data_IF_338690218191
#
_entry.id   IF_338690218191
#
_cell.length_a   1.000
_cell.length_b   1.000
_cell.length_c   1.000
_cell.angle_alpha   90.00
_cell.angle_beta   90.00
_cell.angle_gamma   90.00
#
_symmetry.space_group_name_H-M   'P 1'
#
loop_
_entity.id
_entity.type
_entity.pdbx_description
1 polymer ?
#
# COMPACT_ATOMS: atom_id res chain seq x y z
N UNK A 1 -24.38 -78.42 -10.03
CA UNK A 1 -22.91 -78.64 -10.55
C UNK A 1 -22.70 -76.68 -9.73
N UNK A 2 -21.87 -76.66 -8.98
CA UNK A 2 -21.14 -76.29 -8.29
C UNK A 2 -21.09 -75.04 -8.85
N UNK A 3 -21.11 -73.74 -7.83
CA UNK A 3 -20.38 -72.20 -8.31
C UNK A 3 -21.07 -71.57 -7.14
N UNK A 4 -20.28 -71.40 -5.95
CA UNK A 4 -20.52 -70.28 -4.77
C UNK A 4 -19.16 -69.05 -5.47
N UNK A 5 -19.48 -68.29 -5.80
CA UNK A 5 -18.42 -66.82 -5.72
C UNK A 5 -19.05 -65.84 -5.22
N UNK A 6 -18.48 -65.20 -4.35
CA UNK A 6 -18.33 -63.90 -3.61
C UNK A 6 -18.59 -62.79 -3.73
N UNK A 7 -19.26 -62.80 -2.80
CA UNK A 7 -19.54 -61.10 -2.21
C UNK A 7 -18.51 -60.10 -1.55
N UNK A 8 -18.15 -59.48 -2.86
CA UNK A 8 -16.94 -58.85 -2.66
C UNK A 8 -17.35 -57.56 -2.89
N UNK A 9 -16.74 -56.20 -1.80
CA UNK A 9 -16.17 -55.45 -1.78
C UNK A 9 -16.45 -54.19 -2.92
N UNK A 10 -17.87 -53.64 -2.37
CA UNK A 10 -17.61 -52.22 -2.94
C UNK A 10 -18.78 -51.22 -2.12
N UNK A 11 -18.34 -51.11 -0.85
CA UNK A 11 -19.44 -50.50 0.26
C UNK A 11 -18.08 -49.18 0.34
N UNK A 12 -17.31 -48.40 0.20
CA UNK A 12 -16.11 -47.80 0.12
C UNK A 12 -15.95 -46.34 -0.41
N UNK A 13 -17.10 -46.24 -1.60
CA UNK A 13 -16.64 -45.22 -1.97
C UNK A 13 -17.39 -44.07 -2.13
N UNK A 14 -18.68 -43.91 -0.80
CA UNK A 14 -19.87 -43.14 -0.68
C UNK A 14 -19.05 -41.78 0.06
N UNK A 15 -18.00 -42.44 1.23
CA UNK A 15 -17.95 -41.72 2.36
C UNK A 15 -16.74 -40.58 2.23
N UNK A 16 -16.74 -40.36 0.76
CA UNK A 16 -15.32 -38.91 0.85
C UNK A 16 -16.30 -37.63 0.21
N UNK A 17 -17.50 -37.65 0.19
CA UNK A 17 -18.25 -36.54 -0.09
C UNK A 17 -18.42 -35.75 1.14
N UNK A 18 -16.92 -35.18 1.57
CA UNK A 18 -16.90 -34.32 2.82
C UNK A 18 -16.02 -33.04 2.49
N UNK A 19 -17.35 -31.93 1.87
CA UNK A 19 -16.56 -30.87 1.80
C UNK A 19 -17.27 -30.12 2.73
N UNK A 20 -16.13 -29.77 3.69
CA UNK A 20 -16.72 -29.31 5.09
C UNK A 20 -17.73 -27.63 5.22
N UNK A 21 -18.75 -27.79 6.03
CA UNK A 21 -19.42 -26.86 6.25
C UNK A 21 -18.95 -25.82 6.40
N UNK A 22 -18.17 -24.85 5.75
CA UNK A 22 -17.59 -23.52 5.86
C UNK A 22 -18.53 -22.49 6.55
N UNK A 23 -18.55 -22.80 8.32
CA UNK A 23 -19.32 -21.71 8.29
C UNK A 23 -18.76 -20.77 9.00
N UNK A 24 -19.59 -19.48 7.94
CA UNK A 24 -19.17 -18.57 7.50
C UNK A 24 -18.87 -17.75 8.99
N UNK A 25 -17.83 -17.50 9.58
CA UNK A 25 -17.74 -16.06 10.81
C UNK A 25 -18.38 -14.95 10.11
N UNK A 26 -19.31 -14.30 10.43
CA UNK A 26 -19.78 -13.07 10.67
C UNK A 26 -19.09 -12.52 11.49
N UNK A 27 -17.96 -11.65 10.81
CA UNK A 27 -17.56 -10.51 11.27
C UNK A 27 -18.44 -9.68 11.22
N UNK A 28 -18.50 -9.14 12.71
CA UNK A 28 -19.69 -8.03 13.25
C UNK A 28 -18.80 -6.74 12.58
N UNK A 29 -19.72 -6.14 12.12
CA UNK A 29 -19.41 -4.80 11.11
C UNK A 29 -18.59 -3.99 12.51
N UNK A 30 -17.84 -3.77 11.69
CA UNK A 30 -17.61 -2.70 12.72
C UNK A 30 -18.28 -1.37 12.81
N UNK A 31 -18.15 -0.83 14.31
CA UNK A 31 -18.79 0.44 14.72
C UNK A 31 -17.95 1.45 14.68
N UNK A 32 -18.19 2.13 13.28
CA UNK A 32 -17.27 3.66 13.28
C UNK A 32 -18.16 4.55 13.94
N UNK A 33 -16.72 4.93 15.01
CA UNK A 33 -17.37 6.18 16.01
C UNK A 33 -17.08 7.19 15.19
N UNK A 34 -17.43 7.76 14.16
CA UNK A 34 -17.31 9.14 13.88
C UNK A 34 -17.37 10.21 14.83
N UNK A 35 -16.33 10.01 15.43
CA UNK A 35 -15.74 11.55 15.87
C UNK A 35 -15.68 12.83 15.02
N UNK A 36 -16.61 13.40 15.08
CA UNK A 36 -17.22 14.65 14.60
C UNK A 36 -16.07 15.86 15.30
N UNK A 37 -14.90 15.83 14.51
CA UNK A 37 -14.11 16.80 15.55
C UNK A 37 -14.95 17.91 15.17
N UNK A 38 -15.70 18.70 15.90
CA UNK A 38 -15.82 19.95 15.89
C UNK A 38 -14.62 20.36 16.90
N UNK A 39 -13.52 20.89 16.37
CA UNK A 39 -12.72 21.92 16.49
C UNK A 39 -13.32 23.19 16.35
N UNK A 40 -14.36 23.58 17.57
CA UNK A 40 -14.39 25.00 17.72
C UNK A 40 -12.68 25.66 18.27
N UNK A 41 -12.17 25.82 16.89
CA UNK A 41 -10.80 26.46 17.37
C UNK A 41 -10.59 27.16 18.62
N UNK A 42 -9.83 26.91 19.66
CA UNK A 42 -9.47 27.63 20.97
C UNK A 42 -8.81 28.94 20.39
N UNK A 43 -9.15 30.09 20.96
CA UNK A 43 -8.80 31.46 20.45
C UNK A 43 -7.48 31.31 21.03
N UNK A 44 -6.41 32.11 20.12
CA UNK A 44 -5.00 31.43 20.29
C UNK A 44 -4.11 30.09 19.80
N UNK A 45 -5.05 29.55 19.36
CA UNK A 45 -3.89 28.34 18.34
C UNK A 45 -4.07 28.74 17.14
N UNK A 46 -2.39 28.39 16.88
CA UNK A 46 -1.78 28.67 15.72
C UNK A 46 -1.58 27.05 15.06
N UNK A 47 -2.46 27.40 13.88
CA UNK A 47 -2.37 25.91 12.94
C UNK A 47 -1.16 26.08 11.75
N UNK A 48 -0.27 24.85 12.05
CA UNK A 48 0.91 24.48 11.18
C UNK A 48 0.65 23.75 10.30
N UNK A 49 0.91 24.01 8.68
CA UNK A 49 0.66 22.57 7.52
C UNK A 49 2.60 22.91 7.40
N UNK A 50 2.62 21.57 7.24
CA UNK A 50 3.92 20.84 6.44
C UNK A 50 3.73 20.69 4.64
N UNK A 51 4.71 21.50 4.43
CA UNK A 51 4.73 22.01 2.56
C UNK A 51 5.80 20.98 2.43
N UNK A 52 5.34 20.01 1.75
CA UNK A 52 6.67 19.14 1.00
C UNK A 52 7.29 19.66 0.19
N UNK A 53 8.75 19.16 0.11
CA UNK A 53 9.62 19.73 -0.67
C UNK A 53 9.25 19.55 -2.05
N UNK A 54 9.50 19.99 -2.97
CA UNK A 54 9.68 19.69 -4.28
C UNK A 54 10.87 20.15 -4.91
N UNK A 55 10.91 18.66 -5.64
CA UNK A 55 11.93 18.32 -6.39
C UNK A 55 11.62 17.91 -7.89
N UNK A 56 12.67 18.22 -8.69
CA UNK A 56 12.34 18.35 -10.70
C UNK A 56 13.81 17.59 -11.16
N UNK A 57 13.58 16.60 -11.92
CA UNK A 57 14.16 15.60 -12.35
C UNK A 57 14.89 16.07 -14.06
N UNK A 58 16.11 16.67 -13.96
CA UNK A 58 16.85 17.44 -15.14
C UNK A 58 17.62 16.20 -15.97
N UNK A 59 17.70 16.26 -17.09
CA UNK A 59 18.76 15.38 -17.92
C UNK A 59 20.10 16.09 -18.24
N UNK A 60 20.99 15.94 -17.66
CA UNK A 60 22.21 16.35 -17.85
C UNK A 60 22.91 15.36 -19.15
N UNK A 61 23.72 16.58 -19.96
CA UNK A 61 24.31 15.56 -20.78
C UNK A 61 25.70 15.21 -20.80
N UNK A 62 26.32 14.24 -21.18
CA UNK A 62 27.61 13.70 -21.14
C UNK A 62 28.68 15.30 -21.25
N UNK A 63 29.44 15.03 -20.64
CA UNK A 63 30.80 16.45 -20.91
C UNK A 63 31.97 15.46 -20.46
N UNK A 64 33.07 16.44 -20.83
CA UNK A 64 34.57 15.82 -20.53
C UNK A 64 34.71 17.16 -19.34
N UNK A 65 35.64 16.84 -18.61
CA UNK A 65 36.20 18.11 -17.30
C UNK A 65 37.00 18.97 -18.05
N UNK A 66 36.87 20.30 -17.99
CA UNK A 66 37.39 21.08 -18.62
C UNK A 66 38.96 21.20 -18.62
N UNK A 67 39.89 20.20 -17.62
CA UNK A 67 41.07 19.54 -17.95
C UNK A 67 41.40 18.19 -18.50
N UNK A 68 40.42 17.95 -19.02
CA UNK A 68 40.11 16.56 -20.36
C UNK A 68 40.55 15.39 -19.94
N UNK A 69 40.53 15.27 -18.04
CA UNK A 69 40.97 14.15 -17.89
C UNK A 69 39.85 13.09 -17.48
N UNK A 70 38.52 13.58 -17.10
CA UNK A 70 37.34 12.80 -16.54
C UNK A 70 35.94 13.23 -17.86
N UNK A 71 36.17 11.73 -18.44
CA UNK A 71 34.49 12.20 -19.15
C UNK A 71 33.28 11.50 -17.88
N UNK A 72 32.18 12.39 -18.13
CA UNK A 72 30.92 12.48 -17.21
C UNK A 72 30.01 11.45 -18.67
N UNK A 73 29.20 10.48 -18.35
CA UNK A 73 28.04 10.15 -18.80
C UNK A 73 27.00 11.04 -18.63
N UNK A 74 26.26 11.46 -19.46
CA UNK A 74 25.29 11.70 -19.00
C UNK A 74 24.00 10.62 -18.32
N UNK A 75 23.13 12.14 -17.69
CA UNK A 75 22.37 10.94 -16.79
C UNK A 75 21.32 11.82 -16.39
N UNK A 76 20.53 11.41 -15.01
CA UNK A 76 19.42 12.08 -14.67
C UNK A 76 19.91 12.47 -13.53
N UNK A 77 19.68 13.63 -13.12
CA UNK A 77 19.82 14.36 -11.87
C UNK A 77 18.59 15.47 -11.03
N UNK A 78 18.12 14.55 -9.92
CA UNK A 78 17.49 15.15 -9.14
C UNK A 78 17.88 16.41 -8.69
N UNK A 79 16.78 17.46 -8.48
CA UNK A 79 17.09 18.61 -7.96
C UNK A 79 16.40 19.30 -7.23
N UNK A 80 16.38 19.77 -6.28
CA UNK A 80 15.23 20.04 -4.76
C UNK A 80 15.20 21.97 -5.74
N UNK A 81 14.11 22.08 -5.95
CA UNK A 81 13.10 23.27 -6.07
C UNK A 81 12.86 24.06 -5.04
N UNK A 82 12.36 23.82 -4.17
CA UNK A 82 11.95 24.16 -3.08
C UNK A 82 11.91 23.34 -1.84
N UNK A 83 12.73 23.37 -0.69
CA UNK A 83 12.85 23.04 0.11
C UNK A 83 11.32 23.09 1.66
N UNK A 84 11.09 21.70 2.09
CA UNK A 84 9.94 21.43 2.90
C UNK A 84 10.03 21.85 3.86
N UNK A 85 9.20 23.09 4.17
CA UNK A 85 8.89 23.89 5.54
C UNK A 85 7.35 23.93 6.34
N UNK A 86 7.48 24.39 7.68
CA UNK A 86 6.23 24.73 7.83
C UNK A 86 5.95 25.82 7.76
N UNK A 87 4.38 26.11 7.46
CA UNK A 87 3.48 27.14 7.07
C UNK A 87 2.50 27.51 8.44
N UNK A 88 2.34 28.82 7.99
CA UNK A 88 0.88 29.07 8.79
C UNK A 88 -0.23 28.85 8.15
N UNK A 89 -1.27 28.01 8.66
CA UNK A 89 -2.27 28.09 8.24
C UNK A 89 -3.58 29.10 8.21
N UNK A 90 -3.58 29.36 7.00
CA UNK A 90 -4.08 31.02 7.26
C UNK A 90 -5.75 30.61 6.70
N UNK A 91 -6.57 30.77 7.38
CA UNK A 91 -8.06 30.65 7.36
C UNK A 91 -8.26 31.42 6.50
N UNK A 92 -9.20 31.63 5.36
CA UNK A 92 -9.93 32.45 4.64
C UNK A 92 -11.72 32.90 5.36
#
# INVERSE_FOLDING_TARGET
MKHVVRIGMAAAALALSGCGTSRAVRTPEPEVIVVESQSRRAPGVVEYVWEEPMVDVVDVPPGLDPEGTYYRQGHQAVIEVRQGRWRYYKHE
#
